data_IF_277817018755
#
_entry.id   IF_277817018755
#
_cell.length_a   1.000
_cell.length_b   1.000
_cell.length_c   1.000
_cell.angle_alpha   90.00
_cell.angle_beta   90.00
_cell.angle_gamma   90.00
#
_symmetry.space_group_name_H-M   'P 1'
#
loop_
_entity.id
_entity.type
_entity.pdbx_description
1 polymer ?
#
# COMPACT_ATOMS: atom_id res chain seq x y z
N UNK A 1 -0.81 -12.64 -4.20
CA UNK A 1 -0.15 -13.30 -5.75
C UNK A 1 0.17 -12.38 -6.56
N UNK A 2 1.61 -12.94 -7.27
CA UNK A 2 2.03 -12.13 -8.38
C UNK A 2 1.05 -11.04 -9.20
N UNK A 3 1.48 -9.82 -9.54
CA UNK A 3 1.16 -8.69 -9.89
C UNK A 3 0.85 -9.34 -11.98
N UNK A 4 2.19 -9.70 -11.95
CA UNK A 4 2.01 -10.18 -13.99
C UNK A 4 1.20 -11.00 -14.51
N UNK A 5 0.58 -12.08 -13.35
CA UNK A 5 -0.86 -12.77 -13.28
C UNK A 5 -2.22 -11.86 -13.89
N UNK A 6 -1.82 -10.70 -13.63
CA UNK A 6 -3.16 -10.23 -13.38
C UNK A 6 -4.54 -10.51 -12.33
N UNK A 7 -4.12 -11.13 -11.33
CA UNK A 7 -5.16 -11.17 -10.04
C UNK A 7 -6.22 -10.15 -9.99
N UNK A 8 -7.37 -9.80 -11.06
CA UNK A 8 -7.83 -9.24 -10.94
C UNK A 8 -9.48 -9.54 -11.09
N UNK A 9 -10.38 -9.81 -10.95
CA UNK A 9 -11.15 -9.48 -11.44
C UNK A 9 -12.97 -8.97 -11.20
N UNK A 10 -12.35 -7.62 -10.43
CA UNK A 10 -13.80 -6.74 -10.62
C UNK A 10 -12.73 -5.73 -10.13
N UNK A 11 -14.08 -4.85 -10.21
CA UNK A 11 -13.77 -2.83 -9.94
C UNK A 11 -12.82 -3.28 -8.21
N UNK A 12 -11.70 -2.55 -8.39
CA UNK A 12 -10.81 -2.94 -7.11
C UNK A 12 -10.18 -1.82 -6.51
N UNK A 13 -10.52 -1.71 -5.49
CA UNK A 13 -9.28 -0.16 -4.25
C UNK A 13 -8.09 -0.78 -3.78
N UNK A 14 -7.40 -0.10 -4.56
CA UNK A 14 -5.91 -0.21 -3.93
C UNK A 14 -5.41 0.31 -2.68
N UNK A 15 -5.19 -0.53 -1.47
CA UNK A 15 -4.48 0.20 -0.28
C UNK A 15 -2.78 0.14 -0.24
N UNK A 16 -2.63 0.81 -0.16
CA UNK A 16 -0.76 1.11 -0.43
C UNK A 16 -0.21 1.59 0.84
N UNK A 17 1.00 0.85 1.59
CA UNK A 17 1.50 0.82 3.19
C UNK A 17 2.49 2.38 2.89
N UNK A 18 2.63 2.32 4.09
CA UNK A 18 3.43 3.30 4.11
C UNK A 18 4.84 3.69 3.51
N UNK A 19 5.95 4.25 3.90
CA UNK A 19 7.52 4.21 3.40
C UNK A 19 7.60 3.19 4.52
N UNK A 20 8.73 2.75 4.05
CA UNK A 20 9.56 2.04 5.23
C UNK A 20 9.12 0.64 6.12
N UNK A 21 7.80 1.38 6.40
CA UNK A 21 6.82 0.28 7.59
C UNK A 21 5.90 -0.72 6.96
N UNK A 22 5.83 -0.33 5.21
CA UNK A 22 4.35 -0.84 5.08
C UNK A 22 2.74 -0.56 5.78
N UNK A 23 1.98 -1.97 5.30
CA UNK A 23 0.88 -1.86 5.97
C UNK A 23 0.73 -2.34 7.40
N UNK A 24 0.10 -1.75 8.41
CA UNK A 24 0.13 -2.20 9.43
C UNK A 24 -1.34 -3.54 9.54
N UNK A 25 -1.20 -4.04 10.48
CA UNK A 25 -2.08 -5.52 11.08
C UNK A 25 -3.50 -5.21 10.63
N UNK A 26 -3.63 -4.01 10.76
CA UNK A 26 -5.38 -3.68 11.20
C UNK A 26 -5.91 -3.32 9.37
N UNK A 27 -4.84 -2.44 8.70
CA UNK A 27 -5.04 -2.54 7.30
C UNK A 27 -4.80 -3.48 6.86
N UNK A 28 -4.05 -4.45 7.36
CA UNK A 28 -4.52 -5.80 6.40
C UNK A 28 -5.27 -6.65 6.51
N UNK A 29 -5.74 -6.47 7.86
CA UNK A 29 -7.18 -7.32 8.41
C UNK A 29 -8.10 -6.60 7.43
N UNK A 30 -8.48 -5.46 6.81
CA UNK A 30 -9.51 -5.07 6.31
C UNK A 30 -9.10 -5.41 4.88
N UNK A 31 -8.00 -5.98 4.45
CA UNK A 31 -7.99 -6.25 3.18
C UNK A 31 -8.45 -8.09 2.43
N UNK A 32 -9.29 -7.56 1.20
CA UNK A 32 -9.70 -9.19 0.76
C UNK A 32 -8.85 -9.93 0.16
N UNK A 33 -7.61 -8.98 -0.12
CA UNK A 33 -6.55 -9.72 -1.03
C UNK A 33 -5.41 -9.14 -1.40
N UNK A 34 -4.10 -9.77 -1.11
CA UNK A 34 -2.87 -9.42 -1.35
C UNK A 34 -2.23 -9.39 -2.58
N UNK A 35 -1.78 -7.86 -3.33
CA UNK A 35 -0.98 -8.50 -4.35
C UNK A 35 0.32 -8.18 -4.19
N UNK A 36 1.78 -8.66 -4.72
CA UNK A 36 3.30 -8.07 -4.75
C UNK A 36 3.93 -8.27 -6.08
N UNK A 37 4.77 -7.16 -6.44
CA UNK A 37 5.79 -6.93 -7.18
C UNK A 37 6.63 -7.92 -7.18
N UNK A 38 7.28 -9.17 -8.33
CA UNK A 38 8.21 -10.11 -8.18
C UNK A 38 9.18 -9.04 -8.27
N UNK A 39 10.43 -8.94 -7.21
CA UNK A 39 11.68 -9.08 -6.87
C UNK A 39 12.82 -9.98 -7.13
N UNK A 40 13.62 -9.80 -8.27
CA UNK A 40 14.57 -10.87 -8.23
C UNK A 40 15.90 -10.40 -8.22
N UNK A 41 16.51 -9.47 -7.18
CA UNK A 41 17.61 -9.09 -7.12
C UNK A 41 17.25 -9.41 -5.20
N UNK A 42 18.90 -9.17 -4.87
CA UNK A 42 18.40 -9.06 -2.95
C UNK A 42 19.23 -8.11 -2.66
N UNK A 43 19.47 -6.73 -3.63
CA UNK A 43 19.70 -5.43 -3.14
C UNK A 43 18.64 -4.45 -2.12
N UNK A 44 17.33 -4.85 -2.31
CA UNK A 44 16.24 -3.80 -1.53
C UNK A 44 15.27 -5.25 -1.25
N UNK A 45 14.68 -5.01 -0.11
CA UNK A 45 13.23 -5.21 0.08
C UNK A 45 12.21 -4.87 -0.67
N UNK A 46 12.51 -3.92 -0.68
CA UNK A 46 10.89 -3.18 -1.50
C UNK A 46 11.14 -1.59 -2.17
N UNK A 47 10.31 -1.54 -3.67
CA UNK A 47 10.13 -0.61 -4.05
C UNK A 47 9.36 0.76 -3.86
N UNK A 48 10.16 1.93 -3.77
CA UNK A 48 9.41 2.86 -3.62
C UNK A 48 7.56 3.31 -3.59
N UNK A 49 6.82 3.56 -3.05
CA UNK A 49 5.82 2.90 -2.58
C UNK A 49 4.78 3.70 -4.31
N UNK A 50 5.12 5.02 -4.68
CA UNK A 50 4.71 5.42 -5.65
C UNK A 50 4.92 4.48 -7.06
N UNK A 51 6.55 3.78 -6.77
CA UNK A 51 6.46 3.25 -8.19
C UNK A 51 5.97 1.89 -8.29
N UNK A 52 5.59 1.34 -6.86
CA UNK A 52 4.36 0.13 -6.38
C UNK A 52 3.42 0.45 -7.46
N UNK A 53 2.66 1.19 -7.20
CA UNK A 53 1.49 1.72 -7.14
C UNK A 53 1.41 1.78 -8.68
N UNK A 54 2.24 2.45 -9.22
CA UNK A 54 2.04 2.96 -10.77
C UNK A 54 2.71 1.10 -11.45
N UNK A 55 2.93 0.21 -11.01
CA UNK A 55 3.20 -0.64 -11.73
C UNK A 55 2.16 -1.82 -11.51
N UNK A 56 1.16 -1.88 -10.40
CA UNK A 56 -0.10 -2.20 -9.93
C UNK A 56 -0.87 -1.73 -10.98
N UNK A 57 -1.18 -0.12 -10.87
CA UNK A 57 -2.46 0.39 -11.43
C UNK A 57 -2.29 0.43 -13.30
N UNK A 58 -0.81 -0.08 -13.70
CA UNK A 58 -0.83 0.21 -15.09
C UNK A 58 -1.33 -1.43 -15.24
N UNK A 59 -0.91 -2.53 -14.86
CA UNK A 59 -1.26 -3.93 -14.55
C UNK A 59 -2.89 -3.62 -14.66
N UNK A 60 -3.56 -3.22 -13.71
CA UNK A 60 -4.97 -3.51 -13.37
C UNK A 60 -5.87 -2.84 -14.68
N UNK A 61 -5.20 -1.45 -15.58
CA UNK A 61 -5.42 -0.77 -16.55
C UNK A 61 -5.41 -1.74 -17.59
N UNK A 62 -4.20 -2.56 -17.65
CA UNK A 62 -4.57 -3.35 -19.16
C UNK A 62 -5.13 -4.61 -19.13
N UNK A 63 -5.54 -4.74 -17.47
CA UNK A 63 -6.37 -6.55 -17.65
C UNK A 63 -7.57 -5.73 -17.46
N UNK A 64 -8.26 -4.54 -17.29
CA UNK A 64 -9.34 -3.92 -17.11
C UNK A 64 -9.69 -3.39 -19.11
N UNK A 65 -8.45 -3.11 -20.07
CA UNK A 65 -8.64 -2.54 -21.23
C UNK A 65 -9.23 -1.43 -21.34
N UNK A 66 -8.16 -0.71 -20.36
CA UNK A 66 -7.99 0.86 -20.81
C UNK A 66 -7.96 0.86 -22.16
N UNK A 67 -8.67 2.03 -22.86
CA UNK A 67 -7.86 2.58 -24.18
C UNK A 67 -6.88 3.69 -23.80
N UNK A 68 -5.57 3.54 -24.31
CA UNK A 68 -4.73 4.42 -24.44
C UNK A 68 -5.62 5.79 -24.98
N UNK A 69 -4.91 6.38 -24.12
CA UNK A 69 -5.29 8.42 -24.86
C UNK A 69 -4.52 8.85 -25.93
N UNK A 70 -5.34 9.75 -26.83
CA UNK A 70 -4.67 10.31 -27.91
C UNK A 70 -3.15 10.73 -27.47
N UNK A 71 -1.93 10.31 -28.58
CA UNK A 71 -0.58 10.92 -28.42
C UNK A 71 -0.56 11.99 -29.62
N UNK A 72 0.46 13.34 -29.21
CA UNK A 72 0.64 13.63 -30.02
C UNK A 72 2.53 13.69 -30.31
N UNK A 73 2.89 13.12 -30.79
CA UNK A 73 4.44 12.88 -31.42
C UNK A 73 4.55 11.91 -29.68
N UNK A 74 6.13 12.49 -29.22
CA UNK A 74 5.73 11.73 -27.79
C UNK A 74 5.31 12.23 -26.62
N UNK A 75 4.36 12.80 -26.20
CA UNK A 75 3.55 13.27 -25.33
C UNK A 75 2.15 13.24 -26.31
N UNK A 76 1.11 12.64 -24.58
CA UNK A 76 -0.18 12.53 -24.53
C UNK A 76 -1.36 13.82 -24.65
N UNK A 77 -1.82 13.84 -25.59
CA UNK A 77 -2.84 15.27 -25.45
C UNK A 77 -3.88 15.63 -23.92
N UNK A 78 -3.36 16.17 -23.36
CA UNK A 78 -3.86 17.29 -22.06
C UNK A 78 -4.89 17.35 -22.24
N UNK A 79 -6.13 17.05 -21.89
CA UNK A 79 -7.60 17.34 -21.51
C UNK A 79 -7.78 19.13 -21.02
N UNK A 80 -8.31 19.83 -21.47
CA UNK A 80 -8.83 20.91 -20.53
C UNK A 80 -8.86 21.06 -19.17
N UNK A 81 -8.40 22.13 -18.59
CA UNK A 81 -8.46 21.81 -17.56
C UNK A 81 -9.46 22.06 -16.87
N UNK A 82 -9.91 21.11 -16.01
CA UNK A 82 -11.27 21.50 -15.23
C UNK A 82 -11.41 22.70 -14.64
N UNK A 83 -12.56 23.57 -14.94
CA UNK A 83 -12.59 24.82 -13.95
C UNK A 83 -12.70 24.36 -12.83
N UNK A 84 -11.73 25.45 -11.73
CA UNK A 84 -11.51 24.93 -10.61
C UNK A 84 -13.24 25.12 -9.85
N UNK A 85 -14.20 24.31 -9.56
CA UNK A 85 -14.87 24.95 -8.86
C UNK A 85 -14.36 25.31 -7.65
N UNK A 86 -14.50 26.34 -7.46
CA UNK A 86 -13.99 27.80 -6.02
C UNK A 86 -15.08 27.64 -4.94
N UNK A 87 -15.06 26.58 -4.58
CA UNK A 87 -15.78 26.31 -3.10
C UNK A 87 -14.73 26.66 -2.40
N UNK A 88 -14.29 27.98 -2.31
CA UNK A 88 -13.45 28.02 -0.81
C UNK A 88 -13.91 27.76 0.22
N UNK A 89 -12.86 26.64 0.67
CA UNK A 89 -13.17 26.39 2.11
C UNK A 89 -12.62 27.61 3.05
N UNK A 90 -13.38 28.44 3.21
CA UNK A 90 -13.04 29.63 4.28
C UNK A 90 -12.47 28.74 5.16
N UNK A 91 -11.23 28.98 6.13
CA UNK A 91 -10.70 28.06 7.23
C UNK A 91 -11.37 29.77 7.99
N UNK A 92 -12.38 29.60 8.57
CA UNK A 92 -12.70 30.44 10.08
C UNK A 92 -11.58 30.86 10.90
N UNK A 93 -10.99 29.42 10.76
CA UNK A 93 -10.27 29.39 12.17
C UNK A 93 -8.88 30.30 11.73
N UNK A 94 -8.52 31.06 13.24
CA UNK A 94 -6.84 31.79 13.14
C UNK A 94 -5.91 30.64 13.51
N UNK A 95 -4.65 31.03 12.57
CA UNK A 95 -3.70 30.23 12.06
C UNK A 95 -2.88 29.27 13.26
N UNK A 96 -3.25 30.24 14.61
CA UNK A 96 -2.70 29.40 15.58
C UNK A 96 -3.70 28.36 16.33
N UNK A 97 -5.64 28.44 16.14
CA UNK A 97 -6.36 27.46 16.28
C UNK A 97 -5.96 26.39 15.67
N UNK A 98 -5.94 26.67 14.51
CA UNK A 98 -5.15 25.39 13.83
C UNK A 98 -3.94 24.46 14.01
N UNK A 99 -3.11 25.33 14.41
CA UNK A 99 -1.83 24.54 15.15
C UNK A 99 -1.54 24.13 16.04
N UNK A 100 -2.94 24.35 17.11
CA UNK A 100 -2.75 23.92 18.43
C UNK A 100 -4.06 22.52 17.97
N UNK A 101 -5.13 22.53 16.92
CA UNK A 101 -5.67 21.55 16.74
C UNK A 101 -4.74 20.44 16.11
N UNK A 102 -4.04 20.62 15.76
CA UNK A 102 -3.12 19.31 14.98
C UNK A 102 -2.03 19.26 15.90
N UNK A 103 -1.41 19.84 16.79
CA UNK A 103 -0.47 19.80 18.07
C UNK A 103 -1.52 18.44 18.98
N UNK A 104 -2.70 18.85 19.04
CA UNK A 104 -3.93 18.01 19.84
C UNK A 104 -4.21 17.23 19.20
N UNK A 105 -4.69 16.96 18.08
CA UNK A 105 -4.71 15.63 17.24
C UNK A 105 -3.71 14.44 16.97
N UNK A 106 -2.56 14.99 17.11
CA UNK A 106 -0.63 14.46 16.97
C UNK A 106 -0.77 13.46 18.11
N UNK A 107 -1.72 14.17 19.47
CA UNK A 107 -0.91 13.78 21.31
C UNK A 107 -2.09 12.99 21.46
N UNK A 108 -3.25 13.63 21.05
CA UNK A 108 -4.24 12.92 21.06
C UNK A 108 -5.07 11.65 20.01
N UNK A 109 -3.76 11.33 19.02
CA UNK A 109 -3.78 10.28 18.21
C UNK A 109 -3.71 8.44 18.93
N UNK A 110 -4.91 8.50 19.68
CA UNK A 110 -5.01 7.00 19.79
C UNK A 110 -5.41 6.76 18.15
N UNK A 111 -4.62 6.33 17.51
CA UNK A 111 -4.97 5.78 16.76
C UNK A 111 -5.90 4.85 16.27
N UNK A 112 -7.24 5.22 15.61
CA UNK A 112 -8.24 4.51 15.35
C UNK A 112 -7.75 2.75 14.73
N UNK A 113 -6.50 2.42 14.72
CA UNK A 113 -5.82 1.41 15.09
C UNK A 113 -5.57 0.93 16.17
N UNK A 114 -5.80 1.28 17.07
CA UNK A 114 -5.16 1.10 18.74
C UNK A 114 -6.52 1.18 19.66
N UNK A 115 -7.06 0.09 19.48
CA UNK A 115 -8.13 0.35 20.85
C UNK A 115 -8.35 -1.68 20.66
N UNK A 116 -8.85 -3.08 21.00
CA UNK A 116 -8.59 -3.24 22.25
C UNK A 116 -7.38 -4.15 22.57
N UNK A 117 -6.79 -4.47 23.56
CA UNK A 117 -6.33 -5.85 24.65
C UNK A 117 -5.42 -5.09 25.69
N UNK A 118 -6.49 -5.00 26.73
CA UNK A 118 -5.91 -4.94 28.02
C UNK A 118 -6.37 -5.76 28.84
N UNK A 119 -5.46 -7.52 28.65
CA UNK A 119 -5.60 -8.47 29.99
C UNK A 119 -4.37 -9.14 30.28
N UNK A 120 -3.56 -8.34 31.46
CA UNK A 120 -2.28 -8.50 31.61
C UNK A 120 -2.28 -10.24 32.54
N UNK A 121 -1.62 -11.19 31.85
CA UNK A 121 -1.13 -11.77 33.12
C UNK A 121 0.50 -12.40 32.67
N UNK A 122 1.12 -12.24 33.92
CA UNK A 122 2.99 -11.95 33.50
C UNK A 122 3.08 -13.53 34.09
N UNK A 123 3.78 -13.61 33.25
CA UNK A 123 5.45 -14.76 33.93
C UNK A 123 6.69 -14.79 33.15
N UNK A 124 7.99 -14.47 33.73
CA UNK A 124 9.05 -14.70 33.55
C UNK A 124 9.57 -15.79 33.08
N UNK A 125 10.54 -15.43 32.29
CA UNK A 125 12.09 -16.45 31.66
C UNK A 125 11.58 -17.51 31.38
N UNK A 126 12.73 -18.04 29.96
CA UNK A 126 13.60 -18.76 30.10
C UNK A 126 13.75 -18.85 28.19
N UNK A 127 15.53 -18.94 28.53
CA UNK A 127 16.34 -18.91 26.82
C UNK A 127 16.02 -20.73 26.29
N UNK A 128 15.38 -20.97 25.39
CA UNK A 128 16.50 -21.65 24.49
C UNK A 128 15.99 -22.06 22.60
N UNK A 129 17.01 -21.75 22.02
CA UNK A 129 17.36 -22.25 20.84
C UNK A 129 16.45 -23.04 20.11
N UNK A 130 16.05 -23.04 19.09
CA UNK A 130 15.52 -24.56 18.04
C UNK A 130 15.88 -23.76 16.23
N UNK A 131 16.74 -24.61 16.06
CA UNK A 131 16.74 -25.21 14.75
C UNK A 131 15.68 -24.35 13.46
N UNK A 132 16.29 -24.02 12.06
CA UNK A 132 15.29 -24.41 11.09
C UNK A 132 16.24 -25.56 10.65
N UNK A 133 14.69 -26.14 10.34
CA UNK A 133 15.05 -27.71 9.47
C UNK A 133 14.73 -27.37 8.18
N UNK A 134 16.01 -27.71 7.05
CA UNK A 134 15.13 -28.00 5.76
C UNK A 134 13.98 -28.72 5.30
N UNK A 135 13.60 -28.17 3.97
CA UNK A 135 13.18 -28.98 3.70
C UNK A 135 13.48 -28.60 1.88
N UNK A 136 14.68 -29.58 1.30
CA UNK A 136 14.74 -29.64 0.34
C UNK A 136 13.99 -30.78 -0.55
N UNK A 137 13.37 -30.90 -1.74
CA UNK A 137 12.70 -31.51 -2.13
C UNK A 137 12.60 -30.74 -3.61
N UNK A 138 13.09 -30.84 -4.45
CA UNK A 138 13.68 -31.12 -6.10
C UNK A 138 11.68 -31.46 -6.54
N UNK A 139 12.66 -31.41 -8.14
CA UNK A 139 11.66 -31.70 -9.23
C UNK A 139 10.02 -30.91 -9.61
N UNK A 140 10.55 -30.33 -11.04
CA UNK A 140 10.85 -30.57 -11.99
C UNK A 140 11.18 -29.47 -13.26
N UNK A 141 12.45 -29.95 -13.56
CA UNK A 141 12.84 -29.26 -15.03
C UNK A 141 11.83 -30.19 -16.23
N UNK A 142 11.35 -28.94 -17.20
CA UNK A 142 10.61 -29.66 -18.30
C UNK A 142 10.89 -28.79 -19.12
N UNK A 143 11.41 -28.82 -20.51
CA UNK A 143 11.62 -28.58 -21.67
C UNK A 143 10.22 -28.80 -22.26
N UNK A 144 9.81 -27.35 -22.84
CA UNK A 144 9.35 -27.85 -24.62
C UNK A 144 9.71 -26.30 -25.29
#
# INVERSE_FOLDING_TARGET
MPIHSHPFTQSSAFLLGNEGTGLSKKEMDICDSFVYIAQYGSGTASLNVTVAASIVLHHFAVWAGFSERDRCGHKFVVADRPIKQHHRVICSETPEMVAEMRRLRHAGCKDWADNDNEMSVSNEGKERVSTCSESSVLMNLFEV
#
